data_IF_939395715252
#
_entry.id   IF_939395715252
#
_cell.length_a   1.000
_cell.length_b   1.000
_cell.length_c   1.000
_cell.angle_alpha   90.00
_cell.angle_beta   90.00
_cell.angle_gamma   90.00
#
_symmetry.space_group_name_H-M   'P 1'
#
loop_
_entity.id
_entity.type
_entity.pdbx_description
1 polymer ?
#
# COMPACT_ATOMS: atom_id res chain seq x y z
N UNK A 1 2.16 13.71 -9.49
CA UNK A 1 1.70 12.37 -9.61
C UNK A 1 2.37 11.69 -9.51
N UNK A 2 2.77 10.34 -8.70
CA UNK A 2 3.32 8.88 -8.82
C UNK A 2 2.35 8.35 -9.41
N UNK A 3 2.38 7.19 -10.52
CA UNK A 3 1.76 6.49 -11.06
C UNK A 3 1.10 5.70 -10.35
N UNK A 4 1.27 5.13 -8.81
CA UNK A 4 0.83 4.24 -7.89
C UNK A 4 -0.33 5.26 -7.50
N UNK A 5 0.37 6.47 -6.72
CA UNK A 5 -1.53 7.05 -6.66
C UNK A 5 -2.33 7.36 -8.19
N UNK A 6 -1.87 7.82 -9.17
CA UNK A 6 -2.84 7.65 -10.31
C UNK A 6 -4.13 6.53 -10.35
N UNK A 7 -3.26 5.36 -10.18
CA UNK A 7 -3.82 3.77 -10.76
C UNK A 7 -4.54 3.81 -9.57
N UNK A 8 -4.56 4.18 -8.32
CA UNK A 8 -5.35 4.26 -7.06
C UNK A 8 -6.72 5.24 -7.12
N UNK A 9 -6.89 6.52 -7.81
CA UNK A 9 -7.52 6.83 -8.22
C UNK A 9 -8.45 6.81 -9.34
N UNK A 10 -7.89 6.40 -10.21
CA UNK A 10 -8.76 5.14 -10.85
C UNK A 10 -9.18 4.24 -10.66
N UNK A 11 -8.82 3.69 -9.79
CA UNK A 11 -9.43 2.16 -9.31
C UNK A 11 -10.51 2.68 -8.76
N UNK A 12 -10.32 3.58 -7.80
CA UNK A 12 -11.15 3.98 -6.86
C UNK A 12 -12.92 4.57 -7.88
N UNK A 13 -11.93 5.70 -8.52
CA UNK A 13 -13.09 5.88 -9.62
C UNK A 13 -14.08 5.45 -10.09
N UNK A 14 -13.94 3.89 -10.38
CA UNK A 14 -14.11 3.07 -11.56
C UNK A 14 -14.83 2.57 -10.07
N UNK A 15 -14.49 1.74 -9.87
CA UNK A 15 -15.69 1.56 -8.13
C UNK A 15 -16.75 2.14 -7.94
N UNK A 16 -16.40 3.07 -8.04
CA UNK A 16 -17.62 4.10 -7.34
C UNK A 16 -18.53 4.42 -8.05
N UNK A 17 -17.99 4.21 -9.54
CA UNK A 17 -19.42 4.45 -10.63
C UNK A 17 -20.51 3.15 -11.28
N UNK A 18 -19.37 1.80 -10.68
CA UNK A 18 -19.86 1.00 -10.86
C UNK A 18 -20.56 0.41 -10.05
N UNK A 19 -20.41 0.51 -8.63
CA UNK A 19 -20.89 -0.15 -7.30
C UNK A 19 -21.52 0.73 -6.37
N UNK A 20 -22.87 0.96 -6.40
CA UNK A 20 -23.51 1.86 -5.41
C UNK A 20 -22.62 1.67 -4.08
N UNK A 21 -22.62 0.38 -3.68
CA UNK A 21 -22.33 0.58 -1.95
C UNK A 21 -21.33 1.11 -1.78
N UNK A 22 -20.10 0.56 -2.49
CA UNK A 22 -18.62 1.80 -2.49
C UNK A 22 -19.05 3.09 -2.44
N UNK A 23 -19.66 3.18 -3.38
CA UNK A 23 -20.31 4.69 -3.61
C UNK A 23 -20.55 5.46 -2.41
N UNK A 24 -21.75 4.84 -1.68
CA UNK A 24 -22.02 5.33 -0.35
C UNK A 24 -21.16 4.91 0.52
N UNK A 25 -20.25 3.80 0.77
CA UNK A 25 -18.84 4.16 1.96
C UNK A 25 -18.15 4.91 1.80
N UNK A 26 -17.38 5.13 0.55
CA UNK A 26 -16.34 5.76 0.06
C UNK A 26 -16.86 7.33 0.52
N UNK A 27 -18.27 7.64 0.24
CA UNK A 27 -18.75 9.06 0.76
C UNK A 27 -18.30 9.76 2.00
N UNK A 28 -19.33 8.27 3.01
CA UNK A 28 -19.67 8.69 4.09
C UNK A 28 -18.56 8.41 5.14
N UNK A 29 -17.34 7.62 4.63
CA UNK A 29 -15.72 7.53 5.41
C UNK A 29 -14.99 8.27 5.01
N UNK A 30 -15.02 8.79 3.51
CA UNK A 30 -13.75 9.78 3.07
C UNK A 30 -14.49 11.29 2.86
N UNK A 31 -15.37 11.10 2.09
CA UNK A 31 -15.69 12.54 1.43
C UNK A 31 -16.99 13.52 2.31
N UNK A 32 -17.41 12.93 3.22
CA UNK A 32 -18.77 13.66 3.70
C UNK A 32 -17.53 14.37 4.80
N UNK A 33 -18.45 15.55 5.32
CA UNK A 33 -18.27 16.42 6.18
C UNK A 33 -19.40 16.88 7.07
N UNK A 34 -19.64 17.25 8.56
CA UNK A 34 -20.76 17.32 8.93
C UNK A 34 -21.44 18.19 8.49
N UNK A 35 -22.92 18.43 8.01
CA UNK A 35 -23.54 19.09 7.76
C UNK A 35 -23.69 19.14 5.63
N UNK A 36 -22.91 18.17 5.53
CA UNK A 36 -23.42 18.16 3.94
C UNK A 36 -24.30 16.96 3.49
N UNK A 37 -24.48 17.17 2.13
CA UNK A 37 -25.22 16.20 1.44
C UNK A 37 -25.41 14.86 1.48
N UNK A 38 -26.10 13.63 1.35
CA UNK A 38 -25.75 12.62 1.23
C UNK A 38 -25.27 12.84 -0.26
N UNK A 39 -24.68 11.72 -1.20
CA UNK A 39 -24.51 11.41 -2.32
C UNK A 39 -25.80 11.15 -3.83
N UNK A 40 -25.69 11.99 -4.54
CA UNK A 40 -26.50 11.80 -5.23
C UNK A 40 -27.08 10.92 -6.06
N UNK A 41 -27.50 10.19 -6.95
CA UNK A 41 -27.42 9.46 -7.98
C UNK A 41 -26.56 9.73 -9.18
N UNK A 42 -26.64 11.36 -9.28
CA UNK A 42 -25.85 12.05 -10.46
C UNK A 42 -24.68 12.36 -9.82
N UNK A 43 -24.32 12.36 -8.84
CA UNK A 43 -22.84 12.74 -8.65
C UNK A 43 -22.00 11.79 -9.27
N UNK A 44 -20.89 13.23 -9.72
CA UNK A 44 -19.78 12.02 -10.74
C UNK A 44 -18.37 12.90 -10.14
N UNK A 45 -17.40 11.68 -10.55
CA UNK A 45 -16.55 11.47 -10.37
C UNK A 45 -15.66 11.21 -11.60
N UNK A 46 -14.51 12.39 -11.28
CA UNK A 46 -12.90 12.58 -12.53
C UNK A 46 -11.73 12.43 -11.76
N UNK A 47 -11.19 11.68 -12.69
CA UNK A 47 -9.80 10.99 -12.43
C UNK A 47 -8.98 12.36 -12.66
N UNK A 48 -7.99 12.87 -12.15
CA UNK A 48 -7.10 13.89 -12.30
C UNK A 48 -7.63 14.70 -13.71
N UNK A 49 -9.08 15.38 -13.62
CA UNK A 49 -9.71 15.89 -14.58
C UNK A 49 -8.42 17.51 -15.04
N UNK A 50 -7.91 17.93 -13.64
CA UNK A 50 -6.70 18.68 -14.11
C UNK A 50 -5.51 18.60 -12.78
N UNK A 51 -4.48 18.74 -13.38
CA UNK A 51 -3.31 18.35 -12.84
C UNK A 51 -2.93 18.72 -11.18
N UNK A 52 -4.26 19.52 -10.88
CA UNK A 52 -4.20 19.70 -9.19
C UNK A 52 -5.38 18.96 -8.54
N UNK A 53 -5.85 17.95 -9.05
CA UNK A 53 -6.82 17.21 -8.19
C UNK A 53 -6.56 15.43 -8.68
N UNK A 54 -6.51 14.70 -7.65
CA UNK A 54 -6.36 13.24 -7.88
C UNK A 54 -8.35 12.71 -8.43
N UNK A 55 -8.49 13.11 -7.37
CA UNK A 55 -10.31 13.04 -7.54
C UNK A 55 -10.79 13.91 -7.54
N UNK A 56 -12.00 14.69 -8.32
CA UNK A 56 -13.01 15.64 -8.24
C UNK A 56 -14.25 14.55 -8.49
N UNK A 57 -14.97 15.23 -7.21
CA UNK A 57 -16.59 14.35 -7.12
C UNK A 57 -17.15 15.64 -7.31
N UNK A 58 -18.24 16.07 -7.87
CA UNK A 58 -19.45 17.44 -7.81
C UNK A 58 -20.65 16.25 -7.48
N UNK A 59 -21.31 16.78 -6.57
CA UNK A 59 -22.43 16.11 -6.23
C UNK A 59 -23.59 17.40 -5.91
N UNK A 60 -24.81 17.64 -7.16
CA UNK A 60 -25.35 18.38 -7.19
C UNK A 60 -26.57 18.27 -6.63
N UNK A 61 -27.16 19.04 -5.05
CA UNK A 61 -28.42 18.86 -4.45
C UNK A 61 -28.95 19.98 -4.14
N UNK A 62 -30.29 19.95 -3.61
CA UNK A 62 -31.10 21.33 -3.61
C UNK A 62 -30.24 22.04 -2.82
N UNK A 63 -29.69 21.85 -1.78
CA UNK A 63 -29.02 23.17 -1.17
C UNK A 63 -27.36 24.02 -1.93
N UNK A 64 -27.45 23.50 -2.85
CA UNK A 64 -26.04 23.91 -4.20
C UNK A 64 -25.09 22.55 -4.24
N UNK A 65 -24.29 22.73 -5.31
CA UNK A 65 -23.42 21.81 -5.85
C UNK A 65 -22.52 21.70 -5.06
N UNK A 66 -22.12 20.26 -4.34
CA UNK A 66 -20.65 20.72 -3.45
C UNK A 66 -19.61 19.94 -4.58
N UNK A 67 -18.23 20.30 -4.19
CA UNK A 67 -17.40 20.41 -5.04
C UNK A 67 -16.40 19.45 -4.10
N UNK A 68 -16.07 18.30 -4.43
CA UNK A 68 -15.06 17.64 -3.17
C UNK A 68 -13.53 17.17 -4.17
N UNK A 69 -12.47 17.71 -3.51
CA UNK A 69 -11.42 17.18 -4.47
C UNK A 69 -10.54 16.32 -3.31
N UNK A 70 -10.31 15.35 -3.57
CA UNK A 70 -9.48 14.25 -2.86
C UNK A 70 -8.42 13.83 -3.18
N UNK A 71 -7.25 14.22 -2.78
CA UNK A 71 -5.74 14.25 -2.74
C UNK A 71 -4.90 12.86 -2.33
N UNK A 72 -4.62 12.14 -2.88
CA UNK A 72 -4.44 10.43 -2.53
C UNK A 72 -2.67 11.02 -2.40
N UNK A 73 -2.52 10.09 -1.05
CA UNK A 73 -0.97 9.77 -1.04
C UNK A 73 -0.68 8.43 -0.40
N UNK A 74 0.05 7.67 -1.35
CA UNK A 74 0.32 6.38 -1.11
C UNK A 74 2.39 6.17 -0.75
N UNK A 75 3.03 6.91 -1.83
CA UNK A 75 4.58 7.25 -1.54
C UNK A 75 4.47 7.91 -1.63
N UNK A 76 3.93 8.97 -2.71
CA UNK A 76 4.64 10.37 -2.53
C UNK A 76 4.17 11.37 -1.41
N UNK A 77 5.57 12.10 -1.71
CA UNK A 77 5.62 13.62 -0.76
C UNK A 77 4.62 14.31 -0.58
N UNK A 78 3.87 14.58 0.37
CA UNK A 78 2.80 16.12 -0.19
C UNK A 78 4.01 17.02 -0.35
N UNK A 79 3.68 18.04 -1.07
CA UNK A 79 4.01 19.13 -1.50
C UNK A 79 2.82 20.30 -0.86
N UNK A 80 4.18 20.86 -0.59
CA UNK A 80 3.43 22.74 0.21
C UNK A 80 2.52 22.92 -0.68
N UNK A 81 2.44 22.95 -1.75
CA UNK A 81 1.44 23.06 -2.43
C UNK A 81 -0.31 22.66 -2.76
N UNK A 82 0.18 21.67 -2.01
CA UNK A 82 -0.82 20.57 -2.04
C UNK A 82 -1.56 20.37 -0.35
N UNK A 83 -0.43 20.66 0.43
CA UNK A 83 -0.71 20.76 1.81
C UNK A 83 -1.80 21.88 2.23
N UNK A 84 -2.84 21.68 2.95
CA UNK A 84 -3.81 22.40 3.78
C UNK A 84 -3.27 23.47 4.80
N UNK A 85 -2.54 22.92 5.28
CA UNK A 85 -1.19 23.61 6.77
C UNK A 85 -0.48 24.87 6.33
N UNK A 86 0.14 24.44 4.59
CA UNK A 86 1.14 25.51 4.08
C UNK A 86 0.23 26.61 3.62
N UNK A 87 1.28 28.01 3.24
CA UNK A 87 0.80 29.20 2.81
C UNK A 87 0.26 29.13 1.46
N UNK A 88 1.25 28.43 1.05
CA UNK A 88 1.83 27.53 -0.83
C UNK A 88 0.15 27.14 -0.98
N UNK A 89 -0.30 26.48 -0.49
CA UNK A 89 -1.92 25.55 -0.81
C UNK A 89 -3.05 26.89 -0.89
N UNK A 90 -3.11 27.95 -0.39
CA UNK A 90 -4.04 28.76 -0.65
C UNK A 90 -3.30 29.80 -1.65
N UNK A 91 -2.27 29.91 -1.99
CA UNK A 91 -1.72 31.06 -3.27
C UNK A 91 -2.30 30.64 -4.77
N UNK A 92 -1.98 31.23 -5.80
CA UNK A 92 -3.00 30.89 -6.67
C UNK A 92 -2.84 30.14 -7.65
N UNK A 93 -1.53 29.53 -7.53
CA UNK A 93 -1.08 28.25 -7.89
C UNK A 93 -0.84 26.75 -6.69
N UNK A 94 -1.37 27.50 -5.85
CA UNK A 94 -1.73 26.29 -4.79
C UNK A 94 -2.71 25.82 -5.05
N UNK A 95 -2.91 24.33 -4.75
CA UNK A 95 -4.49 23.45 -5.07
C UNK A 95 -5.49 24.10 -4.59
N UNK A 96 -5.51 24.74 -3.03
CA UNK A 96 -6.92 25.18 -2.76
C UNK A 96 -7.03 26.82 -3.42
N UNK A 97 -6.30 27.57 -3.87
CA UNK A 97 -6.31 28.64 -4.61
C UNK A 97 -6.88 28.14 -5.98
N UNK A 98 -6.17 26.82 -6.66
CA UNK A 98 -6.85 26.79 -8.25
C UNK A 98 -7.95 25.95 -7.91
N UNK A 99 -8.82 25.29 -6.70
CA UNK A 99 -9.94 25.10 -6.51
C UNK A 99 -11.22 26.34 -6.48
N UNK A 100 -10.60 27.12 -5.58
CA UNK A 100 -11.70 28.46 -5.61
C UNK A 100 -11.32 29.22 -6.70
N UNK A 101 -10.56 29.19 -7.86
CA UNK A 101 -10.97 29.97 -8.73
C UNK A 101 -11.54 29.17 -10.03
N UNK A 102 -11.47 27.58 -9.72
CA UNK A 102 -12.24 27.26 -10.95
C UNK A 102 -13.91 26.61 -10.35
N UNK A 103 -13.93 26.74 -9.44
CA UNK A 103 -15.09 26.12 -8.64
C UNK A 103 -15.72 27.36 -7.56
N UNK A 104 -15.49 28.29 -7.34
CA UNK A 104 -15.81 29.26 -6.03
C UNK A 104 -16.93 30.09 -6.47
N UNK A 105 -18.06 29.59 -7.62
CA UNK A 105 -18.83 30.48 -7.83
C UNK A 105 -20.14 30.44 -6.70
N UNK A 106 -21.09 31.19 -7.01
CA UNK A 106 -22.51 31.39 -5.84
C UNK A 106 -23.26 29.63 -6.29
N UNK A 107 -23.43 29.22 -5.10
CA UNK A 107 -24.05 28.04 -5.30
C UNK A 107 -23.14 26.91 -5.69
N UNK A 108 -21.69 27.08 -4.89
CA UNK A 108 -20.66 25.92 -4.84
C UNK A 108 -20.07 25.72 -3.74
N UNK A 109 -19.92 24.62 -3.05
CA UNK A 109 -19.73 24.50 -1.91
C UNK A 109 -18.26 23.92 -1.25
N UNK A 110 -17.22 23.98 -1.11
CA UNK A 110 -15.86 23.28 -1.57
C UNK A 110 -15.28 22.56 -0.28
N UNK A 111 -14.79 21.72 -1.39
CA UNK A 111 -14.29 20.10 0.09
C UNK A 111 -12.89 20.04 -0.46
N UNK A 112 -12.23 19.81 0.52
CA UNK A 112 -10.36 19.36 0.12
C UNK A 112 -10.71 18.13 1.09
N UNK A 113 -9.85 16.92 0.95
CA UNK A 113 -9.70 15.86 1.64
C UNK A 113 -8.25 15.23 1.14
N UNK A 114 -7.48 14.94 2.37
CA UNK A 114 -6.30 15.00 1.79
C UNK A 114 -6.57 12.93 2.43
N UNK A 115 -6.11 12.17 1.40
CA UNK A 115 -6.33 10.82 1.96
C UNK A 115 -4.94 10.31 1.93
N UNK A 116 -4.64 9.54 2.99
CA UNK A 116 -3.52 8.85 3.31
C UNK A 116 -2.38 9.32 3.82
N UNK A 117 -2.16 10.87 3.85
CA UNK A 117 -0.93 11.68 4.27
C UNK A 117 -0.69 11.51 5.57
N UNK A 118 0.80 11.71 6.01
CA UNK A 118 0.72 11.54 7.27
C UNK A 118 0.21 12.76 8.03
N UNK A 119 0.23 12.88 9.54
CA UNK A 119 -0.52 13.65 10.18
C UNK A 119 -0.42 14.94 9.89
N UNK A 120 -1.33 16.29 9.56
CA UNK A 120 -1.20 17.42 9.07
C UNK A 120 -1.57 18.59 10.26
N UNK A 121 -1.67 19.53 10.50
CA UNK A 121 -2.25 20.38 11.57
C UNK A 121 -3.08 21.17 11.05
N UNK A 122 -4.31 20.51 10.76
CA UNK A 122 -5.33 21.68 9.41
C UNK A 122 -5.84 22.29 9.83
N UNK A 123 -6.25 23.83 9.18
CA UNK A 123 -6.56 24.43 9.53
C UNK A 123 -8.15 24.40 8.91
N UNK A 124 -8.86 24.80 10.08
CA UNK A 124 -10.79 25.38 9.60
C UNK A 124 -11.22 25.63 8.29
N UNK A 125 -10.19 26.90 8.23
CA UNK A 125 -10.35 27.77 7.29
C UNK A 125 -9.07 28.30 6.72
N UNK A 126 -8.40 27.38 5.82
CA UNK A 126 -7.06 27.69 4.79
C UNK A 126 -7.02 29.06 4.35
N UNK A 127 -6.11 29.88 5.13
CA UNK A 127 -5.49 30.95 4.09
C UNK A 127 -7.32 31.98 3.75
N UNK A 128 -8.05 31.90 4.28
CA UNK A 128 -9.20 32.77 4.27
C UNK A 128 -9.88 32.30 2.50
N UNK A 129 -9.89 30.92 2.43
CA UNK A 129 -10.52 30.39 1.39
C UNK A 129 -11.96 29.64 1.86
N UNK A 130 -12.40 30.44 1.14
CA UNK A 130 -14.28 29.33 0.90
C UNK A 130 -14.39 27.87 1.67
N UNK A 131 -13.36 27.07 1.61
CA UNK A 131 -12.93 25.71 1.52
C UNK A 131 -13.10 25.33 2.87
N UNK A 132 -13.43 23.97 2.99
CA UNK A 132 -13.62 22.62 3.95
C UNK A 132 -12.50 22.25 3.89
N UNK A 133 -11.32 21.42 4.66
CA UNK A 133 -10.38 20.81 4.54
C UNK A 133 -10.88 19.59 5.54
N UNK A 134 -10.66 18.58 5.78
CA UNK A 134 -10.43 17.29 6.22
C UNK A 134 -8.95 16.37 5.74
N UNK A 135 -8.55 16.04 6.68
CA UNK A 135 -7.49 14.56 6.82
C UNK A 135 -8.30 13.16 6.97
N UNK A 136 -8.06 12.06 5.64
CA UNK A 136 -8.70 10.57 6.11
C UNK A 136 -7.45 9.78 5.79
N UNK A 137 -7.28 8.76 6.16
CA UNK A 137 -6.59 7.80 6.30
C UNK A 137 -7.14 6.66 5.54
N UNK A 138 -6.00 6.12 5.04
CA UNK A 138 -6.54 4.59 4.22
C UNK A 138 -7.39 3.73 5.01
N UNK A 139 -6.87 3.43 6.40
CA UNK A 139 -8.03 2.67 7.39
C UNK A 139 -8.79 3.13 7.56
N UNK A 140 -10.09 4.62 7.07
CA UNK A 140 -11.00 5.17 7.27
C UNK A 140 -11.99 4.37 5.90
N UNK A 141 -10.89 4.09 5.17
CA UNK A 141 -11.88 3.81 4.12
C UNK A 141 -12.20 2.31 3.88
N UNK A 142 -10.76 1.59 4.86
CA UNK A 142 -10.99 0.22 4.98
C UNK A 142 -11.65 -0.54 6.01
N UNK A 143 -12.30 -0.06 7.24
CA UNK A 143 -12.90 0.05 7.79
C UNK A 143 -14.82 -0.03 7.45
N UNK A 144 -15.10 -1.33 7.60
CA UNK A 144 -16.66 -1.67 7.11
C UNK A 144 -16.60 -1.69 5.39
N UNK A 145 -15.70 -2.28 5.12
CA UNK A 145 -15.29 -2.05 3.48
C UNK A 145 -16.28 -2.69 2.58
N UNK A 146 -16.88 -2.25 1.74
CA UNK A 146 -18.02 -3.46 1.31
C UNK A 146 -17.03 -4.50 0.28
N UNK A 147 -18.15 -5.83 0.47
CA UNK A 147 -17.78 -7.29 0.27
C UNK A 147 -18.04 -7.68 -1.14
N UNK A 148 -18.39 -6.27 -2.32
CA UNK A 148 -19.24 -6.91 -3.76
C UNK A 148 -17.75 -7.33 -4.63
N UNK A 149 -18.01 -8.08 -5.39
CA UNK A 149 -16.49 -8.98 -6.52
C UNK A 149 -15.74 -7.67 -6.82
N UNK A 150 -16.36 -6.49 -7.41
CA UNK A 150 -15.20 -5.42 -7.85
C UNK A 150 -14.83 -4.14 -6.93
N UNK A 151 -15.26 -4.13 -5.78
CA UNK A 151 -14.95 -3.94 -4.49
C UNK A 151 -13.86 -4.49 -4.21
N UNK A 152 -13.86 -5.77 -3.84
CA UNK A 152 -12.67 -7.02 -3.32
C UNK A 152 -11.69 -6.66 -4.56
N UNK A 153 -12.00 -6.31 -6.00
CA UNK A 153 -10.71 -6.24 -6.75
C UNK A 153 -10.26 -4.82 -6.26
N UNK A 154 -10.88 -3.81 -6.09
CA UNK A 154 -9.97 -2.37 -5.85
C UNK A 154 -9.36 -2.74 -4.48
N UNK A 155 -9.94 -3.84 -3.25
CA UNK A 155 -9.45 -3.68 -1.76
C UNK A 155 -7.64 -4.70 -2.54
N UNK A 156 -7.89 -5.81 -3.33
CA UNK A 156 -6.64 -5.87 -3.82
C UNK A 156 -5.65 -4.86 -4.51
N UNK A 157 -6.12 -4.31 -5.51
CA UNK A 157 -5.59 -3.81 -6.08
C UNK A 157 -4.64 -2.59 -5.48
N UNK A 158 -5.56 -1.43 -4.29
CA UNK A 158 -4.78 -0.86 -3.34
C UNK A 158 -4.06 -1.36 -2.10
N UNK A 159 -3.77 -2.78 -1.70
CA UNK A 159 -2.99 -3.60 -1.69
C UNK A 159 -1.74 -3.64 -1.91
N UNK A 160 -1.92 -4.02 -3.29
CA UNK A 160 -0.81 -4.63 -3.99
C UNK A 160 0.14 -3.25 -4.20
N UNK A 161 -1.10 -1.90 -4.06
CA UNK A 161 0.18 -0.66 -4.23
C UNK A 161 0.87 -0.36 -3.14
N UNK A 162 0.97 -0.90 -2.27
CA UNK A 162 1.09 -1.36 -0.21
C UNK A 162 0.71 -0.33 0.41
N UNK A 163 -0.70 -0.10 0.21
CA UNK A 163 -1.57 0.50 1.25
C UNK A 163 -2.02 -0.26 2.18
N UNK A 164 -0.66 -0.13 3.36
CA UNK A 164 -1.24 -1.38 4.46
C UNK A 164 -2.64 -1.42 5.01
N UNK A 165 -3.79 -0.42 5.39
CA UNK A 165 -4.81 -0.64 5.52
C UNK A 165 -5.90 -1.91 4.48
N UNK A 166 -5.14 -1.63 3.42
CA UNK A 166 -5.77 -3.60 2.63
C UNK A 166 -4.75 -4.02 2.77
N UNK A 167 -4.28 -4.46 3.62
CA UNK A 167 -3.42 -5.96 3.56
C UNK A 167 -3.92 -6.84 2.60
N UNK A 168 -2.96 -7.06 1.56
CA UNK A 168 -3.21 -7.50 0.05
C UNK A 168 -4.37 -8.77 0.20
N UNK A 169 -4.74 -8.45 -0.65
CA UNK A 169 -5.71 -9.95 -1.20
C UNK A 169 -4.36 -10.50 -1.67
N UNK A 170 -2.80 -10.94 -0.87
CA UNK A 170 -2.22 -11.74 -1.10
C UNK A 170 -2.67 -13.47 -1.29
N UNK A 171 -3.91 -13.43 -1.52
CA UNK A 171 -4.79 -15.19 -1.20
C UNK A 171 -5.38 -15.17 -2.47
N UNK A 172 -4.94 -14.26 -3.73
CA UNK A 172 -6.34 -14.65 -4.92
C UNK A 172 -5.38 -15.51 -5.61
N UNK A 173 -4.77 -16.38 -5.42
CA UNK A 173 -4.71 -18.48 -5.09
C UNK A 173 -5.04 -18.67 -4.52
N UNK A 174 -5.42 -18.44 -3.27
CA UNK A 174 -5.45 -19.22 -2.15
C UNK A 174 -7.40 -19.05 -1.84
N UNK A 175 -7.88 -20.71 -1.99
CA UNK A 175 -9.81 -20.43 -1.45
C UNK A 175 -9.89 -19.94 0.02
N UNK A 176 -10.48 -19.23 -0.38
CA UNK A 176 -11.19 -17.83 0.66
C UNK A 176 -11.98 -18.61 1.54
N UNK A 177 -11.98 -19.01 2.85
CA UNK A 177 -12.18 -18.83 4.44
C UNK A 177 -12.02 -18.98 5.06
N UNK A 178 -11.00 -20.40 5.07
CA UNK A 178 -9.71 -20.65 6.35
C UNK A 178 -8.40 -19.62 6.03
N UNK A 179 -7.97 -18.98 5.22
CA UNK A 179 -6.57 -18.43 4.98
C UNK A 179 -6.21 -17.40 5.60
N UNK A 180 -6.97 -16.31 5.72
CA UNK A 180 -6.22 -15.00 5.96
C UNK A 180 -6.48 -15.56 7.72
N UNK A 181 -7.07 -15.80 8.39
CA UNK A 181 -6.45 -15.99 9.79
C UNK A 181 -4.63 -16.94 9.60
N UNK A 182 -4.59 -17.70 8.37
CA UNK A 182 -3.16 -18.34 8.34
C UNK A 182 -2.57 -17.32 8.40
N UNK A 183 -2.86 -16.22 7.20
CA UNK A 183 -1.95 -15.25 6.51
C UNK A 183 -1.12 -14.60 7.59
N UNK A 184 -2.55 -13.82 8.03
CA UNK A 184 -2.09 -12.85 9.44
C UNK A 184 -0.72 -13.46 10.02
N UNK A 185 -1.63 -14.86 10.81
CA UNK A 185 -0.30 -15.57 11.35
C UNK A 185 0.63 -15.75 10.91
N UNK A 186 0.79 -16.07 9.79
CA UNK A 186 2.14 -16.27 9.08
C UNK A 186 2.75 -15.25 8.94
N UNK A 187 2.59 -13.86 8.69
CA UNK A 187 3.21 -12.61 9.10
C UNK A 187 3.41 -11.85 10.25
N UNK A 188 2.41 -12.37 11.68
CA UNK A 188 2.57 -12.24 12.63
C UNK A 188 3.76 -13.17 13.01
N UNK A 189 4.60 -14.34 12.64
CA UNK A 189 5.14 -15.83 13.07
C UNK A 189 6.43 -14.87 12.34
N UNK A 190 6.36 -14.58 11.24
CA UNK A 190 7.69 -14.03 10.23
C UNK A 190 7.91 -12.74 10.72
N UNK A 191 7.35 -11.56 11.33
CA UNK A 191 7.21 -10.44 12.04
C UNK A 191 8.48 -10.99 13.58
N UNK A 192 7.81 -11.98 14.43
CA UNK A 192 8.61 -12.46 15.36
C UNK A 192 9.58 -13.35 15.17
N UNK A 193 9.58 -13.62 14.46
CA UNK A 193 11.39 -14.35 13.81
C UNK A 193 12.26 -13.18 13.42
N UNK A 194 11.79 -12.57 12.80
CA UNK A 194 12.89 -10.81 12.40
C UNK A 194 12.89 -10.88 13.91
N UNK A 195 12.02 -10.29 14.19
CA UNK A 195 12.56 -9.74 15.83
C UNK A 195 13.39 -10.70 16.92
N UNK A 196 13.54 -12.01 16.72
CA UNK A 196 14.05 -13.01 17.71
C UNK A 196 15.45 -13.23 17.03
N UNK A 197 15.70 -12.69 15.86
CA UNK A 197 16.73 -12.56 14.66
C UNK A 197 17.62 -11.56 15.29
N UNK A 198 16.88 -10.62 15.68
CA UNK A 198 17.58 -9.32 15.95
C UNK A 198 18.14 -8.67 14.92
N UNK A 199 17.44 -8.86 13.45
CA UNK A 199 17.80 -8.18 12.01
C UNK A 199 17.04 -6.49 12.37
N UNK A 200 18.62 -5.90 11.88
CA UNK A 200 18.08 -4.55 11.71
C UNK A 200 16.99 -4.13 10.89
N UNK A 201 15.92 -3.49 11.26
CA UNK A 201 14.64 -3.01 10.72
C UNK A 201 14.67 -2.14 9.48
N UNK A 202 15.84 -1.76 9.29
CA UNK A 202 15.96 -1.03 8.16
C UNK A 202 16.45 -1.96 7.05
N UNK A 203 16.61 -3.51 7.01
CA UNK A 203 18.31 -3.84 6.52
C UNK A 203 16.90 -5.42 6.40
N UNK A 204 15.64 -5.41 6.21
CA UNK A 204 14.81 -6.44 6.29
C UNK A 204 13.39 -6.04 4.99
N UNK A 205 13.48 -6.75 4.08
CA UNK A 205 11.96 -6.26 2.78
C UNK A 205 11.27 -7.28 3.18
N UNK A 206 9.69 -7.21 3.19
CA UNK A 206 8.87 -8.26 2.92
C UNK A 206 8.95 -8.72 1.48
N UNK A 207 8.59 -10.01 1.28
CA UNK A 207 9.06 -9.97 -0.22
C UNK A 207 7.70 -11.62 -0.21
N UNK A 208 6.89 -10.74 -1.57
CA UNK A 208 6.00 -11.66 -2.26
C UNK A 208 5.70 -11.55 -3.38
N UNK A 209 5.47 -13.07 -3.81
CA UNK A 209 5.33 -13.06 -5.77
C UNK A 209 5.23 -14.36 -6.04
N UNK A 210 5.08 -14.52 -7.84
CA UNK A 210 4.60 -15.28 -8.13
C UNK A 210 5.41 -15.60 -9.32
N UNK A 211 6.46 -16.79 -9.63
CA UNK A 211 7.37 -17.06 -10.23
C UNK A 211 7.61 -18.62 -10.59
N UNK A 212 7.21 -18.67 -12.22
CA UNK A 212 7.18 -20.10 -12.95
C UNK A 212 6.52 -21.55 -12.23
N UNK A 213 5.70 -20.92 -11.83
CA UNK A 213 4.44 -21.81 -10.88
C UNK A 213 4.45 -21.71 -9.42
N UNK A 214 5.55 -21.15 -8.91
CA UNK A 214 5.51 -20.93 -7.80
C UNK A 214 5.27 -20.04 -6.76
N UNK A 215 4.73 -19.86 -5.62
CA UNK A 215 4.20 -18.65 -4.80
C UNK A 215 5.51 -18.87 -3.77
N UNK A 216 5.90 -17.21 -3.13
CA UNK A 216 6.81 -16.84 -1.83
C UNK A 216 5.78 -15.89 -0.91
N UNK A 217 6.25 -16.06 0.18
CA UNK A 217 6.07 -14.90 1.40
C UNK A 217 7.15 -15.55 2.32
N UNK A 218 8.03 -14.37 2.41
CA UNK A 218 8.94 -14.04 3.18
C UNK A 218 9.64 -12.98 3.36
N UNK A 219 10.22 -12.68 4.39
CA UNK A 219 11.58 -11.70 4.36
C UNK A 219 12.69 -11.67 3.89
N UNK A 220 13.21 -10.74 2.93
CA UNK A 220 14.21 -10.47 2.24
C UNK A 220 15.65 -10.06 3.53
N UNK A 221 16.75 -10.92 3.69
CA UNK A 221 17.42 -10.23 4.21
C UNK A 221 18.87 -9.64 4.03
N UNK A 222 18.60 -8.41 3.76
CA UNK A 222 19.78 -7.29 3.11
C UNK A 222 21.33 -7.31 4.21
N UNK A 223 22.18 -7.49 3.49
CA UNK A 223 23.65 -7.25 3.81
C UNK A 223 23.72 -5.61 4.83
N UNK A 224 24.55 -5.87 6.19
CA UNK A 224 24.56 -5.25 7.18
C UNK A 224 26.08 -4.87 7.73
N UNK A 225 26.64 -4.02 7.99
CA UNK A 225 27.81 -3.90 8.71
C UNK A 225 27.80 -4.10 10.41
N UNK A 226 26.22 -4.63 10.78
CA UNK A 226 26.58 -4.52 12.29
C UNK A 226 25.35 -5.90 12.47
N UNK A 227 25.45 -6.32 13.89
CA UNK A 227 25.48 -8.15 14.04
C UNK A 227 23.79 -7.82 14.12
N UNK A 228 23.06 -9.41 13.90
CA UNK A 228 23.76 -10.20 13.27
C UNK A 228 24.12 -10.77 11.83
N UNK A 229 23.67 -9.35 11.16
CA UNK A 229 23.82 -9.66 9.64
C UNK A 229 25.42 -9.41 9.09
N UNK A 230 26.16 -8.46 10.18
CA UNK A 230 27.63 -8.66 9.64
C UNK A 230 28.39 -10.27 9.80
N UNK A 231 27.71 -10.78 10.54
CA UNK A 231 28.27 -12.75 10.61
C UNK A 231 27.98 -12.93 9.99
N UNK A 232 26.36 -13.07 9.43
CA UNK A 232 26.27 -14.12 8.06
C UNK A 232 26.67 -13.76 6.79
N UNK A 233 26.65 -12.50 6.61
CA UNK A 233 27.50 -11.39 5.12
C UNK A 233 28.84 -12.13 4.97
N UNK A 234 29.61 -12.48 6.66
CA UNK A 234 30.74 -12.76 6.24
C UNK A 234 31.20 -14.92 6.19
N UNK A 235 29.98 -15.34 6.32
CA UNK A 235 29.73 -16.49 6.39
C UNK A 235 28.96 -16.92 4.94
N UNK A 236 28.40 -16.22 4.36
CA UNK A 236 27.60 -16.38 3.00
C UNK A 236 28.25 -15.80 1.89
N UNK A 237 28.87 -14.98 1.83
CA UNK A 237 29.48 -13.60 1.68
C UNK A 237 28.88 -13.64 -0.05
N UNK A 238 27.88 -13.35 -0.11
CA UNK A 238 27.18 -13.15 -1.19
C UNK A 238 27.44 -11.92 -1.72
N UNK A 239 26.96 -12.67 -3.49
CA UNK A 239 27.50 -11.88 -4.85
C UNK A 239 26.58 -10.46 -4.73
N UNK A 240 25.17 -10.29 -3.73
CA UNK A 240 24.20 -8.97 -3.85
C UNK A 240 24.23 -8.45 -2.72
N UNK A 241 23.33 -7.29 -2.52
CA UNK A 241 22.90 -7.07 -1.24
C UNK A 241 22.37 -7.37 -0.54
N UNK A 242 21.27 -8.77 -1.00
CA UNK A 242 20.79 -9.91 -0.25
C UNK A 242 21.79 -11.15 0.53
N UNK A 243 21.71 -11.60 1.80
CA UNK A 243 22.48 -12.60 2.63
C UNK A 243 21.25 -13.59 2.59
N UNK A 244 20.43 -13.41 3.04
CA UNK A 244 19.30 -14.33 3.58
C UNK A 244 17.49 -14.30 2.76
N UNK A 245 17.09 -15.35 2.87
CA UNK A 245 15.41 -15.57 2.80
C UNK A 245 14.95 -15.95 3.66
N UNK A 246 14.02 -15.98 4.29
CA UNK A 246 12.84 -17.14 5.00
C UNK A 246 11.32 -16.61 5.15
N UNK A 247 10.90 -17.67 4.81
CA UNK A 247 9.10 -17.78 4.50
C UNK A 247 8.61 -18.89 4.10
N UNK A 248 7.59 -18.46 3.66
CA UNK A 248 6.84 -19.97 2.84
C UNK A 248 6.66 -19.66 1.68
N UNK A 249 6.94 -20.87 0.83
CA UNK A 249 6.99 -21.67 -0.77
C UNK A 249 6.05 -22.37 -0.67
N UNK A 250 5.96 -22.70 -2.37
CA UNK A 250 5.23 -23.48 -2.88
C UNK A 250 4.76 -23.79 -3.67
N UNK A 251 4.49 -24.98 -4.71
CA UNK A 251 3.97 -24.77 -5.99
C UNK A 251 2.77 -24.18 -5.91
N UNK A 252 2.07 -24.11 -6.91
CA UNK A 252 0.80 -23.65 -7.24
C UNK A 252 -0.49 -24.84 -6.86
N UNK A 253 -1.12 -24.76 -5.89
CA UNK A 253 -2.13 -26.19 -5.82
C UNK A 253 -1.49 -26.63 -4.59
N UNK A 254 -0.36 -26.61 -4.21
CA UNK A 254 0.71 -27.25 -3.37
C UNK A 254 0.58 -27.02 -1.91
N UNK A 255 1.10 -27.77 -1.17
CA UNK A 255 1.13 -27.40 0.61
C UNK A 255 1.78 -26.29 0.88
N UNK A 256 2.27 -25.38 1.37
CA UNK A 256 3.17 -24.55 1.87
C UNK A 256 3.96 -25.45 2.75
N UNK A 257 5.11 -24.90 2.21
CA UNK A 257 6.72 -25.07 3.07
C UNK A 257 7.73 -23.86 3.84
N UNK A 258 7.99 -24.50 4.75
CA UNK A 258 8.75 -23.06 5.47
C UNK A 258 10.29 -23.16 4.59
N UNK A 259 11.06 -22.35 4.44
CA UNK A 259 12.00 -22.01 3.72
C UNK A 259 13.18 -21.17 4.36
N UNK A 260 14.20 -21.59 4.15
CA UNK A 260 15.41 -20.64 4.59
C UNK A 260 16.22 -20.65 3.40
N UNK A 261 16.93 -19.76 2.86
CA UNK A 261 17.64 -19.68 1.06
C UNK A 261 18.87 -18.58 2.12
N UNK A 262 20.29 -18.50 1.91
CA UNK A 262 21.23 -18.32 2.10
C UNK A 262 22.10 -18.40 0.97
N UNK A 263 22.12 -16.99 0.10
CA UNK A 263 22.53 -16.14 -0.87
C UNK A 263 23.87 -16.49 -1.21
N UNK A 264 24.46 -17.65 -1.07
CA UNK A 264 26.22 -18.20 -1.22
C UNK A 264 26.32 -17.36 -2.22
N UNK A 265 27.64 -16.31 -2.12
CA UNK A 265 28.32 -15.76 -3.30
C UNK A 265 29.38 -17.27 -3.92
N UNK A 266 29.49 -18.14 -3.60
CA UNK A 266 30.56 -19.26 -4.05
C UNK A 266 29.92 -20.18 -3.67
N UNK A 267 30.69 -21.42 -4.54
CA UNK A 267 30.28 -22.70 -4.68
C UNK A 267 31.06 -23.36 -3.28
N UNK A 268 32.17 -22.86 -2.57
CA UNK A 268 32.73 -23.37 -2.06
C UNK A 268 31.79 -22.64 -0.40
N UNK A 269 31.84 -21.29 -0.17
CA UNK A 269 31.06 -20.94 0.76
C UNK A 269 29.75 -21.70 1.44
N UNK A 270 28.79 -21.99 -0.34
CA UNK A 270 27.41 -22.86 -0.31
C UNK A 270 28.05 -24.39 0.49
N UNK A 271 28.72 -25.27 0.18
CA UNK A 271 29.25 -26.67 0.21
C UNK A 271 29.75 -26.54 1.90
N UNK A 272 30.51 -25.29 2.59
CA UNK A 272 30.57 -25.28 3.80
C UNK A 272 29.67 -24.76 4.61
N UNK A 273 28.65 -24.07 4.28
CA UNK A 273 27.49 -23.79 5.08
C UNK A 273 26.44 -24.97 4.79
N UNK A 274 26.29 -26.05 3.89
CA UNK A 274 25.49 -27.01 3.71
C UNK A 274 26.26 -28.52 4.82
N UNK A 275 27.60 -28.10 4.59
CA UNK A 275 27.78 -29.41 5.74
C UNK A 275 27.28 -29.41 6.95
N UNK A 276 28.03 -27.43 7.38
CA UNK A 276 27.33 -27.40 8.73
C UNK A 276 25.92 -26.96 8.89
N UNK A 277 25.02 -26.83 8.19
CA UNK A 277 23.50 -27.16 8.86
C UNK A 277 23.05 -28.60 8.51
N UNK A 278 23.57 -29.21 7.92
CA UNK A 278 23.42 -31.19 7.63
C UNK A 278 24.07 -31.67 9.23
N UNK A 279 25.13 -30.98 9.46
CA UNK A 279 25.14 -31.02 10.99
C UNK A 279 24.12 -30.87 12.04
N UNK A 280 24.09 -29.78 11.64
CA UNK A 280 23.16 -29.05 12.96
C UNK A 280 21.51 -29.64 12.91
N UNK A 281 21.02 -29.60 11.80
CA UNK A 281 19.42 -29.64 11.46
C UNK A 281 19.36 -30.68 10.83
N UNK A 282 19.10 -32.09 11.61
CA UNK A 282 18.83 -33.75 11.45
C UNK A 282 16.78 -33.44 11.62
N UNK A 283 16.54 -33.66 9.97
CA UNK A 283 15.51 -33.66 9.94
C UNK A 283 14.91 -32.27 8.75
N UNK A 284 15.78 -31.33 8.59
CA UNK A 284 15.25 -30.80 7.30
C UNK A 284 15.82 -31.10 6.02
N UNK A 285 15.24 -30.89 4.99
CA UNK A 285 15.59 -30.92 3.28
C UNK A 285 16.63 -29.44 3.46
N UNK A 286 17.81 -29.88 3.19
CA UNK A 286 19.02 -29.43 3.11
C UNK A 286 19.59 -29.78 1.22
N UNK A 287 19.02 -28.40 0.47
CA UNK A 287 18.96 -28.80 -1.12
C UNK A 287 20.22 -27.73 -1.48
N UNK A 288 20.38 -27.60 -2.37
CA UNK A 288 22.03 -26.57 -3.15
C UNK A 288 21.24 -26.38 -4.69
N UNK A 289 20.21 -26.14 -4.34
CA UNK A 289 19.41 -25.30 -5.63
C UNK A 289 20.38 -24.18 -6.03
N UNK A 290 20.47 -23.93 -7.70
CA UNK A 290 21.04 -22.69 -8.04
C UNK A 290 19.77 -21.70 -7.70
N UNK A 291 20.19 -20.09 -7.52
CA UNK A 291 18.88 -19.55 -7.63
C UNK A 291 18.14 -19.72 -9.03
N UNK A 292 16.89 -19.35 -9.06
CA UNK A 292 15.90 -19.04 -10.35
C UNK A 292 16.80 -18.16 -10.80
N UNK A 293 17.71 -18.26 -12.46
CA UNK A 293 18.65 -16.91 -13.09
C UNK A 293 17.60 -16.03 -12.74
N UNK A 294 17.68 -14.56 -12.11
CA UNK A 294 17.27 -13.52 -12.01
C UNK A 294 18.07 -12.73 -13.50
N UNK A 295 17.45 -13.31 -14.80
CA UNK A 295 17.87 -13.04 -16.23
C UNK A 295 17.25 -11.65 -16.41
N UNK A 296 17.33 -10.67 -15.88
CA UNK A 296 16.94 -9.28 -16.31
C UNK A 296 17.63 -7.90 -15.47
N UNK A 297 18.77 -7.82 -15.68
CA UNK A 297 18.85 -6.36 -15.46
C UNK A 297 20.26 -5.80 -16.79
#
# INVERSE_FOLDING_TARGET
>A
MNESERFAAAAIAFTWRHEPRFREHFWKSICFFDGDADVMDNAEIRVEPYRWADLLITNPTPRGTFVYVVELKIHAVLSDIQNPAKREFGQLDGYGGLLNANFGFPGEILRFVLLGAKPVDLRKRPWNLPIRVQQRYWRDLADDFPTTSVSKDLAISLGMLGIDAFPAAEVKNMKVDTRQTEFAKADSILREVERRIAWPPARSKREFGFDKGNWYLGVELLTSDKEPAKSLKSLVRPAWTYVAWFGYQGEEGGPPSLGVWLYCGSGESRNKIRTQLRAKLRGCSIDATAPPEDNEF
#
